data_IF_357136470762
#
_entry.id   IF_357136470762
#
_cell.length_a   1.000
_cell.length_b   1.000
_cell.length_c   1.000
_cell.angle_alpha   90.00
_cell.angle_beta   90.00
_cell.angle_gamma   90.00
#
_symmetry.space_group_name_H-M   'P 1'
#
loop_
_entity.id
_entity.type
_entity.pdbx_description
1 polymer ?
#
# COMPACT_ATOMS: atom_id res chain seq x y z
N UNK A 1 -12.45 3.11 0.88
CA UNK A 1 -13.72 2.04 0.66
C UNK A 1 -13.76 1.40 1.78
N UNK A 2 -15.12 1.70 2.51
CA UNK A 2 -15.24 1.00 4.18
C UNK A 2 -15.69 -0.63 3.63
N UNK A 3 -14.81 -1.60 4.03
CA UNK A 3 -14.87 -2.98 3.87
C UNK A 3 -16.41 -3.73 5.15
N UNK A 4 -17.28 -4.04 5.07
CA UNK A 4 -18.29 -4.56 6.06
C UNK A 4 -17.50 -6.23 6.43
N UNK A 5 -16.81 -6.27 7.39
CA UNK A 5 -16.18 -7.86 7.53
C UNK A 5 -17.34 -8.29 8.71
N UNK A 6 -17.63 -9.58 8.45
CA UNK A 6 -18.17 -10.78 8.98
C UNK A 6 -17.42 -11.27 9.80
N UNK A 7 -17.95 -11.02 11.34
CA UNK A 7 -17.23 -12.12 12.14
C UNK A 7 -17.77 -13.50 12.51
N UNK A 8 -17.24 -14.42 13.22
CA UNK A 8 -17.37 -15.55 13.28
C UNK A 8 -16.83 -16.10 14.77
N UNK A 9 -17.85 -16.69 15.67
CA UNK A 9 -16.81 -17.06 17.26
C UNK A 9 -16.29 -18.23 16.67
N UNK A 10 -15.07 -18.86 17.46
CA UNK A 10 -14.39 -19.62 17.22
C UNK A 10 -14.19 -20.38 18.52
N UNK A 11 -14.02 -21.65 18.49
CA UNK A 11 -13.78 -22.37 19.47
C UNK A 11 -13.74 -22.15 20.85
N UNK A 12 -12.75 -20.86 21.06
CA UNK A 12 -12.52 -20.16 22.40
C UNK A 12 -13.48 -19.31 22.76
N UNK A 13 -14.13 -19.04 22.04
CA UNK A 13 -15.46 -18.13 22.31
C UNK A 13 -14.63 -16.41 21.94
N UNK A 14 -13.95 -16.63 21.02
CA UNK A 14 -13.23 -15.27 20.57
C UNK A 14 -14.06 -15.02 19.18
N UNK A 15 -14.40 -13.62 18.95
CA UNK A 15 -14.56 -13.08 17.03
C UNK A 15 -13.30 -12.99 16.21
N UNK A 16 -13.38 -13.66 15.29
CA UNK A 16 -12.24 -14.27 14.61
C UNK A 16 -13.06 -13.51 12.90
N UNK A 17 -12.85 -12.79 12.40
CA UNK A 17 -12.88 -12.29 11.09
C UNK A 17 -12.94 -13.30 10.19
N UNK A 18 -13.94 -13.53 9.44
CA UNK A 18 -13.99 -14.08 8.31
C UNK A 18 -13.76 -13.16 6.94
N UNK A 19 -12.41 -13.55 6.38
CA UNK A 19 -11.83 -12.52 5.43
C UNK A 19 -11.85 -13.88 4.33
N UNK A 20 -11.69 -13.30 2.99
CA UNK A 20 -11.95 -13.62 1.53
C UNK A 20 -10.36 -14.00 0.92
N UNK A 21 -10.07 -14.87 0.19
CA UNK A 21 -8.51 -15.21 -0.47
C UNK A 21 -8.58 -13.62 -1.37
N UNK A 22 -9.30 -12.79 -1.39
CA UNK A 22 -9.02 -11.90 -2.20
C UNK A 22 -9.06 -10.71 -0.97
N UNK A 23 -9.22 -10.76 0.01
CA UNK A 23 -8.97 -9.61 0.87
C UNK A 23 -7.31 -9.65 0.82
N UNK A 24 -6.93 -10.90 1.78
CA UNK A 24 -5.96 -11.51 2.19
C UNK A 24 -4.62 -10.96 0.83
N UNK A 25 -5.24 -10.98 -0.13
CA UNK A 25 -4.30 -11.21 -1.22
C UNK A 25 -4.22 -9.07 -1.56
N UNK A 26 -5.26 -8.69 -1.14
CA UNK A 26 -5.24 -6.90 -1.01
C UNK A 26 -4.58 -6.50 -0.16
N UNK A 27 -4.34 -6.85 0.83
CA UNK A 27 -3.52 -6.47 1.88
C UNK A 27 -1.72 -7.07 1.51
N UNK A 28 -1.68 -7.63 0.77
CA UNK A 28 -0.78 -7.82 0.08
C UNK A 28 -0.02 -8.96 0.95
N UNK A 29 -0.27 -9.96 1.37
CA UNK A 29 -0.38 -11.44 1.68
C UNK A 29 0.32 -12.12 0.69
N UNK A 30 1.55 -13.13 0.29
CA UNK A 30 1.69 -13.93 -0.73
C UNK A 30 0.73 -15.06 -0.30
N UNK A 31 -0.55 -14.95 -1.39
CA UNK A 31 -1.30 -16.30 -0.93
C UNK A 31 -0.96 -17.64 -2.07
N UNK A 32 -0.01 -17.35 -2.88
CA UNK A 32 0.41 -18.65 -3.61
C UNK A 32 2.07 -19.03 -2.64
N UNK A 33 2.08 -18.96 -1.85
CA UNK A 33 3.24 -19.38 -1.05
C UNK A 33 2.27 -20.44 0.06
N UNK A 34 1.35 -19.81 0.77
CA UNK A 34 0.47 -20.73 1.32
C UNK A 34 -0.90 -21.29 1.11
N UNK A 35 -1.11 -22.60 0.24
CA UNK A 35 -2.03 -22.91 -0.34
C UNK A 35 -2.83 -23.21 0.70
N UNK A 36 -2.85 -23.57 1.93
CA UNK A 36 -3.59 -24.61 2.79
C UNK A 36 -4.26 -23.07 3.41
N UNK A 37 -4.44 -21.54 3.02
CA UNK A 37 -4.99 -20.39 3.41
C UNK A 37 -6.59 -20.76 2.93
N UNK A 38 -6.60 -21.72 1.84
CA UNK A 38 -7.83 -21.63 1.20
C UNK A 38 -8.73 -23.20 1.25
N UNK A 39 -9.51 -23.76 2.26
CA UNK A 39 -10.11 -24.48 2.70
C UNK A 39 -11.26 -24.99 1.54
N UNK A 40 -10.91 -26.22 1.01
CA UNK A 40 -12.28 -26.33 0.38
C UNK A 40 -13.30 -26.12 0.73
N UNK A 41 -14.49 -25.59 0.26
CA UNK A 41 -15.95 -24.97 0.80
C UNK A 41 -16.13 -24.33 1.42
N UNK A 42 -14.86 -23.93 2.04
CA UNK A 42 -14.98 -22.63 2.99
C UNK A 42 -14.59 -21.17 2.32
N UNK A 43 -15.59 -20.26 2.38
CA UNK A 43 -15.74 -18.79 2.03
C UNK A 43 -14.68 -18.04 2.96
N UNK A 44 -14.15 -18.44 4.22
CA UNK A 44 -13.48 -17.93 4.57
C UNK A 44 -11.90 -18.64 4.58
N UNK A 45 -10.71 -17.71 4.48
CA UNK A 45 -9.31 -18.13 4.87
C UNK A 45 -9.27 -18.29 6.27
N UNK A 46 -8.28 -20.01 6.49
CA UNK A 46 -7.58 -19.85 7.54
C UNK A 46 -6.72 -19.56 7.66
N UNK A 47 -6.60 -18.36 8.47
CA UNK A 47 -5.52 -17.57 9.00
C UNK A 47 -4.24 -18.70 9.63
N UNK A 48 -4.19 -19.79 10.30
CA UNK A 48 -3.31 -20.23 10.89
C UNK A 48 -2.96 -21.02 9.88
N UNK A 49 -2.80 -21.01 8.83
CA UNK A 49 -1.99 -21.78 7.60
C UNK A 49 -0.62 -20.71 7.25
N UNK A 50 -0.56 -19.42 7.98
CA UNK A 50 0.59 -18.61 8.16
C UNK A 50 1.08 -18.89 9.44
N UNK A 51 2.36 -19.50 9.46
CA UNK A 51 2.81 -19.03 11.07
C UNK A 51 2.67 -17.89 11.60
N UNK A 52 2.69 -17.67 12.87
CA UNK A 52 2.91 -16.33 13.42
C UNK A 52 1.71 -15.34 13.70
N UNK A 53 0.63 -15.37 12.24
CA UNK A 53 -0.10 -14.81 12.37
C UNK A 53 -1.30 -14.70 13.30
N UNK A 54 -1.75 -13.72 13.53
CA UNK A 54 -2.32 -13.58 14.23
C UNK A 54 -3.70 -12.42 14.15
N UNK A 55 -4.84 -12.92 14.54
CA UNK A 55 -6.01 -11.89 14.26
C UNK A 55 -6.79 -11.63 15.98
N UNK A 56 -6.95 -10.21 16.30
CA UNK A 56 -7.61 -10.08 17.30
C UNK A 56 -8.72 -8.80 16.88
N UNK A 57 -10.02 -8.86 17.86
CA UNK A 57 -10.76 -8.03 17.27
C UNK A 57 -11.44 -7.34 18.62
N UNK A 58 -10.86 -6.37 18.90
CA UNK A 58 -11.65 -5.12 19.84
C UNK A 58 -12.59 -4.59 19.67
N UNK A 59 -13.65 -4.73 20.22
CA UNK A 59 -15.08 -4.49 20.28
C UNK A 59 -15.64 -3.00 20.29
N UNK A 60 -15.02 -2.89 21.42
CA UNK A 60 -14.87 -1.50 21.90
C UNK A 60 -14.78 -0.32 21.24
N UNK A 61 -13.56 -0.58 20.34
CA UNK A 61 -13.00 0.76 18.97
C UNK A 61 -13.70 0.11 17.38
N UNK A 62 -14.53 -0.49 17.90
CA UNK A 62 -14.14 -1.56 16.24
C UNK A 62 -13.12 -1.65 15.55
N UNK A 63 -11.84 -2.16 15.86
CA UNK A 63 -10.56 -2.11 15.58
C UNK A 63 -10.45 -3.86 15.35
N UNK A 64 -9.48 -3.98 14.04
CA UNK A 64 -9.53 -5.61 13.70
C UNK A 64 -7.92 -5.38 13.90
N UNK A 65 -6.94 -6.13 14.74
CA UNK A 65 -5.79 -5.99 14.62
C UNK A 65 -5.25 -7.26 14.25
N UNK A 66 -4.77 -7.01 12.33
CA UNK A 66 -4.09 -8.04 11.91
C UNK A 66 -2.46 -8.24 12.45
N UNK A 67 -1.73 -9.39 13.20
CA UNK A 67 -0.66 -9.08 12.70
C UNK A 67 -0.04 -10.02 11.92
N UNK A 68 0.56 -10.09 10.70
CA UNK A 68 1.56 -10.63 9.80
C UNK A 68 2.97 -10.73 9.41
N UNK A 69 3.36 -11.79 9.49
CA UNK A 69 4.95 -11.44 9.52
C UNK A 69 5.22 -11.07 8.32
N UNK A 70 6.72 -10.31 8.59
CA UNK A 70 6.97 -10.03 7.00
C UNK A 70 7.33 -10.67 6.16
N UNK A 71 7.70 -11.94 6.30
CA UNK A 71 8.06 -13.34 5.21
C UNK A 71 6.72 -13.63 4.28
N UNK A 72 5.73 -13.43 5.05
CA UNK A 72 4.69 -14.03 4.17
C UNK A 72 4.11 -12.18 3.55
N UNK A 73 4.29 -11.28 3.97
CA UNK A 73 4.06 -10.24 3.17
C UNK A 73 4.59 -10.10 1.52
N UNK A 74 4.03 -9.71 0.74
CA UNK A 74 4.51 -8.88 -0.86
C UNK A 74 5.55 -7.75 -0.84
N UNK A 75 7.00 -8.56 -1.26
CA UNK A 75 8.19 -7.22 -0.64
C UNK A 75 7.97 -6.17 -1.94
N UNK A 76 7.00 -4.88 -1.52
CA UNK A 76 7.98 -3.60 -2.44
C UNK A 76 8.56 -3.40 -2.19
N UNK A 77 9.24 -2.73 -3.05
CA UNK A 77 10.78 -1.88 -2.55
C UNK A 77 10.52 -0.14 -2.26
N UNK A 78 11.15 0.39 -1.56
CA UNK A 78 10.65 1.60 -0.50
C UNK A 78 10.12 2.25 -2.26
N UNK A 79 9.30 3.11 -2.44
CA UNK A 79 9.56 4.11 -4.24
C UNK A 79 8.73 3.02 -5.29
N UNK A 80 8.62 1.76 -5.03
CA UNK A 80 7.93 1.03 -5.85
C UNK A 80 6.44 1.51 -6.49
N UNK A 81 6.27 1.85 -7.36
CA UNK A 81 4.78 1.89 -8.33
C UNK A 81 4.59 0.76 -9.34
N UNK A 82 3.00 0.26 -8.77
CA UNK A 82 2.82 -0.76 -9.92
C UNK A 82 2.23 0.27 -11.15
N UNK A 83 3.20 -0.77 -12.22
CA UNK A 83 3.02 0.19 -13.70
C UNK A 83 1.65 0.44 -14.15
N UNK A 84 0.42 -0.75 -13.63
CA UNK A 84 -0.92 -0.12 -13.38
C UNK A 84 -1.73 1.28 -13.23
N UNK A 85 -1.02 1.60 -12.29
CA UNK A 85 -1.02 2.71 -11.99
C UNK A 85 -0.78 4.15 -11.91
N UNK A 86 0.16 3.75 -13.24
CA UNK A 86 0.65 4.70 -14.22
C UNK A 86 0.07 5.63 -14.79
N UNK A 87 -0.50 7.24 -14.47
CA UNK A 87 -1.34 8.05 -15.58
C UNK A 87 -0.70 8.12 -17.10
N UNK A 88 -0.96 7.85 -17.70
CA UNK A 88 -0.57 8.22 -19.27
C UNK A 88 -0.22 9.85 -19.28
N UNK A 89 -1.21 10.63 -18.99
CA UNK A 89 -1.42 12.01 -18.60
C UNK A 89 -3.26 12.21 -19.80
N UNK A 90 -3.37 13.27 -20.29
CA UNK A 90 -3.64 13.96 -21.34
C UNK A 90 -3.00 14.10 -22.58
N UNK A 91 -3.70 14.26 -23.53
CA UNK A 91 -2.87 15.04 -24.64
C UNK A 91 -3.00 16.31 -24.91
N UNK A 92 -1.27 16.97 -24.44
CA UNK A 92 -1.61 18.42 -24.22
C UNK A 92 -1.01 19.22 -25.02
N UNK A 93 -0.98 20.01 -25.81
CA UNK A 93 0.33 21.56 -26.04
C UNK A 93 0.86 22.21 -24.94
N UNK A 94 1.78 21.97 -24.59
CA UNK A 94 2.70 23.11 -23.69
C UNK A 94 3.66 23.95 -24.67
N UNK A 95 3.74 25.36 -23.92
CA UNK A 95 4.19 26.19 -24.27
C UNK A 95 4.89 26.92 -23.11
N UNK A 96 6.38 26.56 -23.12
CA UNK A 96 6.92 27.48 -22.19
C UNK A 96 7.89 28.79 -22.44
N UNK A 97 7.71 30.27 -22.18
CA UNK A 97 8.92 31.02 -22.61
C UNK A 97 9.31 31.79 -21.75
N UNK A 98 10.50 31.91 -21.24
CA UNK A 98 11.23 32.89 -20.17
C UNK A 98 12.06 33.69 -20.88
N UNK A 99 12.03 35.00 -20.64
CA UNK A 99 12.90 35.86 -21.37
C UNK A 99 13.85 36.96 -19.76
N UNK A 100 15.27 36.61 -20.22
CA UNK A 100 16.00 37.31 -18.56
C UNK A 100 17.16 38.44 -19.38
N UNK A 101 17.33 39.48 -18.87
CA UNK A 101 17.85 40.37 -18.95
C UNK A 101 19.17 40.97 -17.82
N UNK A 102 20.38 41.13 -18.06
CA UNK A 102 20.81 42.29 -16.90
C UNK A 102 21.93 43.03 -17.58
N UNK A 103 22.31 43.66 -17.34
CA UNK A 103 23.03 44.90 -17.29
C UNK A 103 24.28 45.35 -16.30
N UNK A 104 25.33 45.18 -16.94
CA UNK A 104 26.17 45.66 -15.80
C UNK A 104 27.00 46.35 -16.60
N UNK A 105 27.93 47.47 -15.77
CA UNK A 105 28.35 48.70 -15.75
C UNK A 105 29.68 48.72 -15.09
N UNK A 106 30.83 48.44 -15.78
CA UNK A 106 32.67 48.48 -14.69
C UNK A 106 32.88 49.96 -15.14
N UNK A 107 33.32 50.66 -13.95
CA UNK A 107 33.72 51.97 -14.55
C UNK A 107 35.21 52.10 -14.69
N UNK A 108 35.93 51.59 -15.98
CA UNK A 108 37.34 52.28 -15.92
C UNK A 108 37.55 53.41 -15.32
N UNK A 109 38.44 53.90 -14.33
CA UNK A 109 39.02 54.80 -13.85
C UNK A 109 40.14 55.14 -14.72
N UNK A 110 40.19 56.15 -15.82
CA UNK A 110 41.39 56.83 -16.60
C UNK A 110 42.11 57.12 -15.61
N UNK A 111 43.09 57.07 -15.41
CA UNK A 111 44.37 57.91 -15.02
C UNK A 111 44.84 58.69 -15.89
N UNK A 112 44.97 60.04 -16.00
CA UNK A 112 45.24 61.64 -16.80
C UNK A 112 46.51 61.15 -16.91
N UNK A 113 46.82 61.58 -17.96
CA UNK A 113 48.90 61.98 -18.14
C UNK A 113 48.67 63.45 -18.85
#
# INVERSE_FOLDING_TARGET
>A
MLKILNLKKNSRNQLVPCLSLADIKEFGIKTAEYPELQTAGSHCVNLAAIPDATSNFEFDSQRLYLSIPQIALDRNPRGYVDLANIDNGINALLLNYSYNGSKNYDRKKKWLR
#
